data_IF_107263339724
#
_entry.id   IF_107263339724
#
_cell.length_a   1.000
_cell.length_b   1.000
_cell.length_c   1.000
_cell.angle_alpha   90.00
_cell.angle_beta   90.00
_cell.angle_gamma   90.00
#
_symmetry.space_group_name_H-M   'P 1'
#
loop_
_entity.id
_entity.type
_entity.pdbx_description
1 polymer ?
#
# COMPACT_ATOMS: atom_id res chain seq x y z
N UNK A 1 -12.14 -19.35 -31.65
CA UNK A 1 -10.76 -18.57 -31.17
C UNK A 1 -10.20 -17.77 -32.08
N UNK A 2 -10.11 -16.77 -32.39
CA UNK A 2 -9.09 -15.90 -33.94
C UNK A 2 -8.25 -15.37 -32.29
N UNK A 3 -7.09 -15.94 -32.71
CA UNK A 3 -6.16 -15.46 -31.68
C UNK A 3 -5.90 -13.39 -32.29
N UNK A 4 -5.84 -12.88 -31.14
CA UNK A 4 -5.55 -11.63 -31.62
C UNK A 4 -4.35 -11.29 -32.10
N UNK A 5 -3.83 -10.11 -33.14
CA UNK A 5 -2.76 -9.73 -33.40
C UNK A 5 -1.68 -9.31 -32.35
N UNK A 6 -0.76 -10.17 -31.62
CA UNK A 6 -0.09 -9.74 -31.09
C UNK A 6 0.95 -8.45 -31.72
N UNK A 7 0.94 -7.36 -31.27
CA UNK A 7 1.94 -6.12 -31.27
C UNK A 7 3.21 -6.46 -31.40
N UNK A 8 3.84 -6.07 -32.70
CA UNK A 8 5.38 -6.50 -32.54
C UNK A 8 6.27 -5.43 -32.40
N UNK A 9 5.63 -4.41 -31.63
CA UNK A 9 6.45 -3.11 -31.15
C UNK A 9 6.57 -3.20 -29.60
N UNK A 10 5.81 -4.33 -29.05
CA UNK A 10 5.53 -4.23 -27.63
C UNK A 10 6.60 -4.96 -26.60
N UNK A 11 7.33 -4.20 -25.67
CA UNK A 11 8.31 -4.48 -25.41
C UNK A 11 7.49 -5.90 -24.20
N UNK A 12 8.15 -6.76 -24.45
CA UNK A 12 7.66 -8.10 -23.73
C UNK A 12 7.82 -8.68 -22.48
N UNK A 13 8.29 -7.47 -21.64
CA UNK A 13 8.15 -6.89 -20.18
C UNK A 13 7.39 -5.86 -19.34
N UNK A 14 6.72 -5.19 -20.67
CA UNK A 14 5.60 -4.03 -20.29
C UNK A 14 3.87 -4.85 -19.81
N UNK A 15 3.31 -4.66 -18.63
CA UNK A 15 2.04 -4.99 -18.61
C UNK A 15 0.92 -4.11 -19.99
N UNK A 16 0.13 -5.21 -19.93
CA UNK A 16 -0.70 -4.18 -21.16
C UNK A 16 -2.30 -5.23 -21.51
N UNK A 17 -3.50 -4.28 -21.39
CA UNK A 17 -4.44 -5.13 -21.55
C UNK A 17 -5.21 -4.43 -22.76
N UNK A 18 -5.94 -5.51 -23.34
CA UNK A 18 -5.77 -5.39 -24.74
C UNK A 18 -7.14 -4.91 -25.10
N UNK A 19 -6.86 -3.40 -25.99
CA UNK A 19 -7.81 -2.36 -26.23
C UNK A 19 -9.01 -1.61 -24.56
N UNK A 20 -7.86 -1.83 -23.89
CA UNK A 20 -8.08 -0.85 -22.28
C UNK A 20 -6.53 -0.18 -22.38
N UNK A 21 -5.42 -0.72 -22.27
CA UNK A 21 -4.10 0.45 -22.24
C UNK A 21 -2.87 -0.74 -22.68
N UNK A 22 -2.34 0.31 -23.44
CA UNK A 22 -1.11 -0.31 -24.44
C UNK A 22 0.28 -0.40 -23.72
N UNK A 23 0.85 -0.98 -23.76
CA UNK A 23 2.60 -1.41 -23.36
C UNK A 23 3.37 -0.04 -23.36
N UNK A 24 2.87 0.65 -24.42
CA UNK A 24 3.48 1.99 -24.96
C UNK A 24 3.41 3.04 -23.73
N UNK A 25 1.77 2.89 -23.70
CA UNK A 25 0.69 3.96 -22.45
C UNK A 25 0.98 3.69 -20.92
N UNK A 26 1.44 2.30 -20.51
CA UNK A 26 2.31 1.69 -19.49
C UNK A 26 3.91 2.79 -19.53
N UNK A 27 4.36 2.18 -20.08
CA UNK A 27 6.16 3.11 -20.11
C UNK A 27 5.62 4.82 -20.41
N UNK A 28 4.66 5.04 -20.89
CA UNK A 28 4.43 6.47 -20.77
C UNK A 28 4.26 7.50 -19.78
N UNK A 29 3.23 6.48 -19.13
CA UNK A 29 2.98 6.95 -17.46
C UNK A 29 4.11 6.27 -16.80
N UNK A 30 5.40 5.40 -16.86
CA UNK A 30 6.17 5.39 -16.06
C UNK A 30 7.19 6.51 -16.45
N UNK A 31 7.35 6.68 -17.35
CA UNK A 31 8.14 7.96 -17.66
C UNK A 31 7.85 9.49 -17.33
N UNK A 32 6.23 9.37 -16.96
CA UNK A 32 5.74 10.88 -16.80
C UNK A 32 6.29 10.80 -15.13
N UNK A 33 5.98 9.56 -14.24
CA UNK A 33 6.14 9.11 -13.00
C UNK A 33 7.42 9.97 -12.58
N UNK A 34 8.45 9.35 -13.50
CA UNK A 34 10.01 9.42 -13.30
C UNK A 34 10.64 10.88 -13.57
N UNK A 35 9.63 11.65 -14.41
CA UNK A 35 9.74 13.40 -14.26
C UNK A 35 8.86 13.91 -13.50
N UNK A 36 8.20 13.36 -12.30
CA UNK A 36 8.12 14.32 -11.41
C UNK A 36 8.78 13.76 -9.96
N UNK A 37 9.94 12.87 -10.07
CA UNK A 37 10.31 12.13 -8.63
C UNK A 37 11.56 13.08 -8.80
N UNK A 38 11.47 13.51 -7.01
CA UNK A 38 12.14 14.96 -6.51
C UNK A 38 13.66 14.09 -6.67
N UNK A 39 14.75 14.65 -6.42
CA UNK A 39 16.53 14.14 -5.98
C UNK A 39 16.14 13.80 -5.14
N UNK A 40 15.43 14.03 -4.38
CA UNK A 40 15.29 12.82 -2.95
C UNK A 40 14.62 11.71 -2.99
N UNK A 41 14.04 11.30 -4.07
CA UNK A 41 13.78 10.28 -4.50
C UNK A 41 11.96 9.90 -4.19
N UNK A 42 11.48 11.19 -3.53
CA UNK A 42 10.54 11.41 -3.36
C UNK A 42 9.11 11.42 -4.77
N UNK A 43 8.26 10.77 -4.31
CA UNK A 43 7.29 10.91 -5.78
C UNK A 43 6.04 11.78 -5.18
N UNK A 44 5.51 12.98 -5.43
CA UNK A 44 4.63 14.24 -5.32
C UNK A 44 3.91 13.97 -6.17
N UNK A 45 2.52 14.23 -6.28
CA UNK A 45 1.10 14.16 -6.60
C UNK A 45 1.57 14.82 -8.19
N UNK A 46 2.36 15.94 -7.96
CA UNK A 46 2.74 16.76 -8.99
C UNK A 46 3.43 17.34 -8.75
N UNK A 47 4.50 17.64 -9.71
CA UNK A 47 5.48 18.37 -9.51
C UNK A 47 5.66 20.02 -8.40
N UNK A 48 6.45 19.64 -7.29
CA UNK A 48 6.30 20.59 -6.57
C UNK A 48 5.17 20.42 -5.12
N UNK A 49 4.53 19.16 -5.28
CA UNK A 49 3.12 19.11 -4.93
C UNK A 49 3.38 18.24 -3.68
N UNK A 50 2.52 17.59 -2.73
CA UNK A 50 2.32 16.87 -1.54
C UNK A 50 2.74 15.59 -1.67
N UNK A 51 3.69 15.21 -1.01
CA UNK A 51 3.74 13.55 -0.92
C UNK A 51 3.41 13.28 0.45
N UNK A 52 2.32 12.62 0.12
CA UNK A 52 2.00 11.33 1.09
C UNK A 52 2.14 10.02 1.10
N UNK A 53 2.41 8.87 2.41
CA UNK A 53 2.90 7.77 1.97
C UNK A 53 2.44 6.03 1.23
N UNK A 54 1.08 6.92 1.01
CA UNK A 54 -0.06 5.53 0.20
C UNK A 54 0.56 5.71 -1.83
N UNK A 55 0.48 7.04 -1.91
CA UNK A 55 0.35 7.36 -3.46
C UNK A 55 1.79 7.49 -3.59
N UNK A 56 2.73 7.75 -2.79
CA UNK A 56 4.60 7.79 -3.13
C UNK A 56 4.65 6.16 -3.19
N UNK A 57 4.45 5.08 -2.40
CA UNK A 57 4.54 3.48 -3.09
C UNK A 57 3.39 3.37 -3.84
N UNK A 58 2.45 4.03 -4.40
CA UNK A 58 1.65 3.22 -5.11
C UNK A 58 2.21 4.18 -6.93
N UNK A 59 3.03 5.07 -6.93
CA UNK A 59 4.18 5.29 -7.65
C UNK A 59 5.16 4.48 -7.72
N UNK A 60 5.67 4.09 -7.11
CA UNK A 60 6.98 3.35 -6.89
C UNK A 60 6.75 2.10 -7.19
N UNK A 61 5.34 0.86 -7.12
CA UNK A 61 5.01 0.07 -8.14
C UNK A 61 4.66 0.06 -9.13
N UNK A 62 3.75 1.46 -9.60
CA UNK A 62 3.90 1.98 -11.13
C UNK A 62 5.45 1.94 -11.64
N UNK A 63 6.39 2.52 -10.78
CA UNK A 63 7.59 2.49 -11.59
C UNK A 63 8.50 1.21 -11.61
N UNK A 64 7.89 0.62 -10.83
CA UNK A 64 8.92 -1.37 -10.57
C UNK A 64 8.11 -1.76 -12.12
N UNK A 65 6.83 -1.75 -12.24
CA UNK A 65 6.06 -2.54 -12.95
C UNK A 65 6.75 -2.24 -14.65
N UNK A 66 6.85 -1.16 -14.85
CA UNK A 66 6.99 -0.32 -15.85
C UNK A 66 8.90 -0.06 -16.19
N UNK A 67 9.70 -0.98 -15.41
CA UNK A 67 10.85 -1.21 -15.61
C UNK A 67 12.25 -0.08 -15.01
N UNK A 68 11.35 0.80 -14.89
CA UNK A 68 12.18 1.87 -14.01
C UNK A 68 12.68 1.47 -12.72
N UNK A 69 13.32 0.50 -12.42
CA UNK A 69 13.71 -0.24 -11.13
C UNK A 69 14.65 1.04 -10.12
N UNK A 70 15.50 1.62 -10.84
CA UNK A 70 16.20 2.43 -9.95
C UNK A 70 15.52 3.58 -9.53
N UNK A 71 14.71 3.74 -10.20
CA UNK A 71 13.95 5.44 -9.83
C UNK A 71 12.79 4.79 -8.24
N UNK A 72 12.53 3.36 -8.65
CA UNK A 72 11.36 2.51 -7.59
C UNK A 72 12.28 2.96 -6.46
N UNK A 73 13.55 1.47 -6.40
CA UNK A 73 14.55 1.82 -5.60
C UNK A 73 14.76 3.19 -4.52
N UNK A 74 15.38 4.20 -5.62
CA UNK A 74 15.33 5.54 -5.01
C UNK A 74 14.17 6.10 -4.26
N UNK A 75 12.31 5.71 -4.84
CA UNK A 75 11.66 6.48 -3.93
C UNK A 75 11.45 5.17 -2.48
N UNK A 76 11.91 3.62 -2.81
CA UNK A 76 11.84 3.13 -1.71
C UNK A 76 13.05 3.76 0.04
N UNK A 77 14.07 4.35 -0.99
CA UNK A 77 15.13 4.54 -0.46
C UNK A 77 14.93 5.52 0.54
N UNK A 78 13.71 6.58 -0.31
CA UNK A 78 13.49 8.37 0.49
C UNK A 78 12.44 7.43 1.52
N UNK A 79 11.62 6.46 1.58
CA UNK A 79 10.50 6.13 2.58
C UNK A 79 11.35 5.63 4.00
N UNK A 80 12.74 4.60 3.48
CA UNK A 80 13.64 4.11 4.64
C UNK A 80 14.01 5.40 5.26
N UNK A 81 14.66 6.25 4.60
CA UNK A 81 15.16 7.78 4.87
C UNK A 81 14.67 8.70 5.94
N UNK A 82 13.48 8.68 5.65
CA UNK A 82 11.92 9.16 6.13
C UNK A 82 11.70 8.64 7.19
N UNK A 83 11.61 7.44 7.69
CA UNK A 83 11.07 6.77 8.32
C UNK A 83 10.88 7.43 10.27
N UNK A 84 10.43 7.58 10.79
CA UNK A 84 10.17 7.79 12.36
C UNK A 84 10.49 7.03 13.43
N UNK A 85 11.26 7.36 14.01
CA UNK A 85 12.01 5.69 15.08
C UNK A 85 10.86 5.39 15.65
N UNK A 86 9.42 5.78 15.20
CA UNK A 86 8.46 4.91 16.33
C UNK A 86 8.03 3.71 15.14
N UNK A 87 8.23 3.78 13.48
CA UNK A 87 8.02 3.40 12.48
C UNK A 87 6.93 4.38 11.57
N UNK A 88 6.48 5.04 11.99
CA UNK A 88 5.70 5.94 11.41
C UNK A 88 6.24 6.75 10.65
N UNK A 89 5.21 7.79 9.37
CA UNK A 89 5.56 8.24 8.49
C UNK A 89 4.28 9.71 8.73
N UNK A 90 4.58 11.05 8.34
CA UNK A 90 3.86 12.30 8.58
C UNK A 90 2.73 11.98 7.40
N UNK A 91 1.36 12.49 7.70
CA UNK A 91 0.64 11.66 6.56
C UNK A 91 1.34 12.66 5.43
N UNK A 92 1.95 14.15 5.45
CA UNK A 92 1.76 14.87 4.27
C UNK A 92 3.33 15.73 4.29
N UNK A 93 4.14 15.55 3.17
CA UNK A 93 5.30 16.41 3.27
C UNK A 93 5.34 17.27 1.70
N UNK A 94 5.23 18.64 2.12
CA UNK A 94 5.80 19.31 0.42
C UNK A 94 7.34 19.82 0.52
N UNK A 95 8.17 19.24 -0.35
CA UNK A 95 9.56 19.89 -0.97
C UNK A 95 10.28 19.35 0.01
N UNK A 96 10.21 18.20 1.23
CA UNK A 96 10.59 17.91 2.52
C UNK A 96 10.14 18.27 3.61
N UNK A 97 9.43 19.15 3.85
CA UNK A 97 8.92 19.53 5.08
C UNK A 97 6.99 18.91 5.19
N UNK A 98 7.40 18.97 6.37
CA UNK A 98 6.27 18.43 7.10
C UNK A 98 4.84 19.05 7.07
N UNK A 99 3.91 19.06 6.22
CA UNK A 99 3.07 19.67 6.32
C UNK A 99 1.94 19.35 7.03
N UNK A 100 1.42 18.15 7.47
CA UNK A 100 0.40 17.05 8.29
C UNK A 100 1.42 16.60 8.97
N UNK A 101 1.79 16.42 10.42
CA UNK A 101 2.36 15.74 11.23
C UNK A 101 1.84 14.93 12.27
N UNK A 102 0.50 14.11 11.53
CA UNK A 102 -0.33 12.73 12.08
C UNK A 102 0.40 11.75 11.50
N UNK A 103 -0.07 11.00 11.61
CA UNK A 103 0.02 9.50 11.62
C UNK A 103 -1.57 8.71 11.04
N UNK A 104 -0.89 7.91 9.66
CA UNK A 104 -2.42 7.58 9.20
C UNK A 104 -1.95 5.79 9.06
N UNK A 105 -2.73 4.97 9.85
CA UNK A 105 -2.07 3.49 10.01
C UNK A 105 -2.33 3.00 8.43
N UNK A 106 -3.31 2.75 7.70
CA UNK A 106 -3.46 2.67 6.57
C UNK A 106 -1.76 3.30 5.50
N UNK A 107 -1.05 4.32 5.53
CA UNK A 107 -0.24 4.99 5.08
C UNK A 107 1.17 4.18 5.47
N UNK A 108 1.07 3.91 6.72
CA UNK A 108 2.38 3.55 7.41
C UNK A 108 2.50 2.23 6.92
N UNK A 109 0.91 1.55 6.97
CA UNK A 109 1.48 -0.36 6.36
C UNK A 109 1.39 -0.18 4.71
N UNK A 110 1.20 0.63 3.94
CA UNK A 110 1.37 0.36 2.69
C UNK A 110 2.81 0.05 2.03
N UNK A 111 3.89 0.45 2.53
CA UNK A 111 4.93 0.33 2.73
C UNK A 111 5.20 -1.35 2.34
N UNK A 112 4.72 -1.93 2.84
CA UNK A 112 4.27 -3.89 2.96
C UNK A 112 4.40 -3.87 1.47
N UNK A 113 3.58 -3.71 1.19
CA UNK A 113 2.82 -3.99 -0.44
C UNK A 113 3.88 -3.45 -1.52
N UNK A 114 4.12 -2.05 -1.35
CA UNK A 114 5.21 -2.07 -2.20
C UNK A 114 6.40 -2.53 -2.41
N UNK A 115 7.28 -2.84 -1.10
CA UNK A 115 8.36 -3.89 -0.91
C UNK A 115 8.25 -5.16 -1.33
N UNK A 116 7.21 -5.67 -0.90
CA UNK A 116 6.26 -7.08 -1.49
C UNK A 116 6.32 -7.14 -2.86
N UNK A 117 5.70 -6.25 -3.38
CA UNK A 117 5.01 -6.05 -5.27
C UNK A 117 7.08 -5.75 -5.84
N UNK A 118 7.73 -5.16 -5.51
CA UNK A 118 9.01 -5.15 -5.79
C UNK A 118 9.97 -5.84 -6.05
N UNK A 119 9.79 -6.58 -4.71
CA UNK A 119 10.91 -8.21 -4.82
C UNK A 119 10.03 -8.89 -6.09
N UNK A 120 8.81 -9.71 -6.29
CA UNK A 120 8.02 -10.11 -6.90
C UNK A 120 8.28 -10.19 -8.01
N UNK A 121 8.62 -8.54 -9.05
CA UNK A 121 9.04 -8.13 -10.00
C UNK A 121 10.51 -8.23 -10.18
N UNK A 122 11.55 -8.13 -9.29
CA UNK A 122 13.15 -7.89 -9.36
C UNK A 122 13.66 -9.04 -8.71
N UNK A 123 12.79 -9.97 -8.06
CA UNK A 123 13.68 -11.00 -6.96
C UNK A 123 14.73 -10.55 -6.47
N UNK A 124 15.09 -8.90 -6.30
CA UNK A 124 16.11 -9.19 -5.48
C UNK A 124 15.75 -9.32 -4.17
N UNK A 125 16.50 -10.36 -3.42
CA UNK A 125 16.59 -10.18 -1.94
C UNK A 125 17.43 -9.57 -1.44
N UNK A 126 18.23 -8.68 -2.02
CA UNK A 126 19.48 -7.76 -1.42
C UNK A 126 18.51 -6.29 -1.05
N UNK A 127 17.32 -5.81 -2.07
CA UNK A 127 16.52 -4.68 -1.71
C UNK A 127 15.67 -5.11 -0.65
N UNK A 128 15.19 -6.81 -0.75
CA UNK A 128 14.13 -7.56 0.41
C UNK A 128 15.03 -7.32 1.68
N UNK A 129 16.52 -7.64 2.00
CA UNK A 129 16.95 -7.71 3.43
C UNK A 129 17.11 -5.92 3.24
N UNK A 130 17.71 -5.16 2.42
CA UNK A 130 17.66 -3.96 2.83
C UNK A 130 16.17 -3.09 3.45
N UNK A 131 15.00 -3.55 3.09
CA UNK A 131 13.95 -3.05 3.27
C UNK A 131 13.05 -3.62 4.41
N UNK A 132 13.52 -4.97 4.79
CA UNK A 132 12.90 -5.66 5.98
C UNK A 132 12.66 -4.62 7.28
N UNK A 133 14.03 -3.95 7.56
CA UNK A 133 13.88 -2.97 9.18
C UNK A 133 12.55 -2.24 9.31
N UNK A 134 12.21 -1.56 7.82
CA UNK A 134 11.36 -0.91 7.62
C UNK A 134 9.91 -1.11 7.67
N UNK A 135 9.68 -2.33 7.20
CA UNK A 135 8.63 -3.11 6.76
C UNK A 135 7.94 -3.82 8.27
N UNK A 136 9.02 -3.89 8.98
CA UNK A 136 9.15 -4.92 10.55
C UNK A 136 8.29 -3.23 11.30
N UNK A 137 9.49 -2.12 11.53
CA UNK A 137 9.08 -1.02 12.11
C UNK A 137 7.47 -0.48 11.60
N UNK A 138 7.38 -0.44 10.54
CA UNK A 138 5.99 -0.09 10.08
C UNK A 138 5.00 -0.86 10.53
N UNK A 139 5.27 -1.85 10.49
CA UNK A 139 3.66 -2.89 10.87
C UNK A 139 3.58 -2.89 12.36
N UNK A 140 5.04 -2.95 13.27
CA UNK A 140 5.11 -2.75 13.89
C UNK A 140 4.50 -1.23 15.09
N UNK A 141 4.45 -0.34 14.03
CA UNK A 141 4.09 0.58 14.17
C UNK A 141 2.03 0.55 14.41
N UNK A 142 1.93 0.28 13.39
CA UNK A 142 0.42 -0.12 12.66
C UNK A 142 -0.53 -1.14 13.41
N UNK A 143 0.02 -1.84 14.32
CA UNK A 143 -0.50 -2.76 15.64
C UNK A 143 -0.91 -2.57 16.78
N UNK A 144 -0.02 -0.88 16.91
CA UNK A 144 -0.55 0.02 17.93
C UNK A 144 -2.05 0.50 17.60
N UNK A 145 -2.78 0.55 16.28
CA UNK A 145 -3.93 1.41 16.36
C UNK A 145 -4.68 0.27 16.00
N UNK A 146 -4.83 -1.32 16.47
CA UNK A 146 -5.56 -2.41 16.61
C UNK A 146 -6.52 -2.04 17.51
N UNK A 147 -7.93 -2.60 17.50
CA UNK A 147 -8.62 -2.54 18.35
C UNK A 147 -9.19 -3.56 19.08
N UNK A 148 -10.03 -3.75 20.16
CA UNK A 148 -10.48 -5.24 20.28
C UNK A 148 -11.09 -5.76 19.33
N UNK A 149 -12.31 -5.43 18.57
CA UNK A 149 -13.24 -5.76 17.70
C UNK A 149 -12.32 -6.34 16.47
N UNK A 150 -10.86 -6.47 16.32
CA UNK A 150 -9.83 -6.40 15.10
C UNK A 150 -9.73 -5.70 14.03
N UNK A 151 -10.58 -4.14 13.50
CA UNK A 151 -10.48 -3.24 13.13
C UNK A 151 -9.21 -2.64 13.64
N UNK A 152 -8.55 -1.15 12.88
CA UNK A 152 -7.90 -0.42 13.14
C UNK A 152 -8.29 0.43 12.76
N UNK A 153 -7.51 1.55 14.41
CA UNK A 153 -8.17 2.74 13.58
C UNK A 153 -7.50 3.60 12.95
N UNK A 154 -7.84 4.53 12.10
CA UNK A 154 -7.23 5.21 11.08
C UNK A 154 -6.41 5.57 10.83
N UNK A 155 -6.11 6.66 12.34
CA UNK A 155 -4.81 7.73 12.62
C UNK A 155 -5.00 7.47 14.11
N UNK A 156 -3.88 8.84 14.17
CA UNK A 156 -3.33 9.34 15.54
C UNK A 156 -1.90 10.82 14.87
N UNK A 157 -2.49 11.23 16.43
CA UNK A 157 -1.24 12.52 16.93
C UNK A 157 -0.46 11.85 17.34
N UNK A 158 1.33 12.54 16.13
CA UNK A 158 2.14 11.70 16.40
C UNK A 158 2.51 12.41 18.11
N UNK A 159 2.29 13.82 18.00
CA UNK A 159 3.06 14.19 19.51
C UNK A 159 2.20 13.77 20.63
N UNK A 160 1.29 13.54 20.46
CA UNK A 160 0.02 13.36 21.77
C UNK A 160 -0.03 12.03 22.00
N UNK A 161 0.22 10.95 20.99
CA UNK A 161 0.03 9.62 21.14
C UNK A 161 -1.25 9.38 20.78
N UNK A 162 -2.11 10.48 21.04
CA UNK A 162 -3.66 10.31 20.95
C UNK A 162 -4.33 9.78 19.56
N UNK A 163 -4.93 8.44 19.72
CA UNK A 163 -5.57 7.79 18.59
C UNK A 163 -6.74 7.95 18.25
N UNK A 164 -7.22 8.01 17.15
CA UNK A 164 -8.69 8.68 17.18
C UNK A 164 -9.49 7.32 16.67
N UNK A 165 -10.75 7.19 17.09
CA UNK A 165 -11.80 6.43 17.42
C UNK A 165 -12.19 5.49 16.47
N UNK A 166 -12.28 6.37 15.36
CA UNK A 166 -12.90 5.62 13.99
C UNK A 166 -11.85 4.43 13.54
N UNK A 167 -12.38 3.33 12.39
CA UNK A 167 -12.41 2.82 11.72
C UNK A 167 -13.08 2.73 9.91
N UNK A 168 -11.78 3.26 9.21
CA UNK A 168 -12.10 3.06 7.98
C UNK A 168 -12.48 2.17 7.36
N UNK A 169 -13.26 1.27 6.45
CA UNK A 169 -13.47 0.23 6.02
C UNK A 169 -11.83 0.15 4.38
N UNK A 170 -12.24 1.26 3.96
CA UNK A 170 -10.81 1.35 2.72
C UNK A 170 -9.57 1.05 3.51
N UNK A 171 -9.22 1.68 4.75
CA UNK A 171 -7.93 1.83 4.98
C UNK A 171 -7.74 0.60 5.70
N UNK A 172 -8.86 -0.23 6.35
CA UNK A 172 -8.67 -1.31 7.25
C UNK A 172 -8.73 -2.53 6.13
N UNK A 173 -9.26 -2.35 4.71
CA UNK A 173 -9.08 -3.57 3.52
C UNK A 173 -7.61 -3.17 3.07
N UNK A 174 -7.06 -2.12 3.17
CA UNK A 174 -5.73 -2.14 2.71
C UNK A 174 -4.54 -2.74 3.46
N UNK A 175 -4.92 -2.15 4.55
CA UNK A 175 -4.11 -2.95 6.14
C UNK A 175 -4.28 -4.46 6.06
N UNK A 176 -5.64 -4.90 6.11
CA UNK A 176 -5.67 -6.42 5.56
C UNK A 176 -4.89 -6.93 4.30
N UNK A 177 -4.60 -6.12 2.91
CA UNK A 177 -3.98 -6.89 1.92
C UNK A 177 -1.95 -6.49 2.68
N UNK A 178 -2.00 -5.39 3.47
CA UNK A 178 -0.55 -4.75 3.54
C UNK A 178 0.22 -6.16 5.07
N UNK A 179 -0.76 -6.58 5.68
CA UNK A 179 -0.68 -7.55 6.79
C UNK A 179 -0.12 -9.02 5.93
N UNK A 180 -1.02 -9.33 4.78
CA UNK A 180 -0.68 -10.42 3.64
C UNK A 180 0.64 -9.91 3.46
N UNK A 181 1.41 -8.87 2.53
CA UNK A 181 2.72 -8.72 1.97
C UNK A 181 3.56 -9.09 3.05
N UNK A 182 3.61 -8.63 4.43
CA UNK A 182 4.37 -8.15 5.42
C UNK A 182 4.64 -9.87 5.98
N UNK A 183 3.66 -10.32 6.24
CA UNK A 183 3.54 -11.95 6.55
C UNK A 183 4.47 -12.73 5.60
N UNK A 184 4.44 -12.45 4.24
CA UNK A 184 5.31 -13.12 3.31
C UNK A 184 6.66 -12.86 3.54
N UNK A 185 6.71 -11.41 3.48
CA UNK A 185 7.89 -10.99 3.43
C UNK A 185 8.50 -11.76 4.69
N UNK A 186 7.92 -11.85 5.76
CA UNK A 186 8.60 -12.50 6.82
C UNK A 186 8.57 -13.51 6.84
N UNK A 187 8.52 -14.70 6.21
CA UNK A 187 8.88 -15.85 5.49
C UNK A 187 9.96 -15.97 4.82
N UNK A 188 9.86 -14.71 3.87
CA UNK A 188 11.29 -15.01 2.91
C UNK A 188 12.27 -14.66 4.08
N UNK A 189 12.12 -13.98 4.72
CA UNK A 189 13.34 -13.69 5.92
C UNK A 189 13.25 -14.35 7.33
N UNK A 190 13.11 -15.37 7.00
CA UNK A 190 13.24 -16.62 7.93
C UNK A 190 12.68 -15.87 9.22
N UNK A 191 11.80 -14.82 9.09
CA UNK A 191 11.42 -14.98 10.37
C UNK A 191 10.08 -13.83 10.84
N UNK A 192 9.49 -15.09 11.07
CA UNK A 192 7.56 -15.55 10.76
C UNK A 192 7.01 -14.74 12.50
N UNK A 193 6.11 -13.73 12.06
CA UNK A 193 5.28 -13.33 13.37
C UNK A 193 4.04 -13.74 13.52
N UNK A 194 3.90 -14.60 14.36
CA UNK A 194 2.43 -15.07 15.11
C UNK A 194 1.45 -13.72 15.26
N UNK A 195 1.65 -12.70 15.50
CA UNK A 195 1.10 -11.31 16.11
C UNK A 195 0.51 -10.47 14.78
N UNK A 196 1.09 -10.75 13.83
CA UNK A 196 0.98 -10.30 12.34
C UNK A 196 -0.20 -11.32 11.83
N UNK A 197 -0.14 -12.38 11.55
CA UNK A 197 -0.91 -13.13 11.54
C UNK A 197 -2.17 -13.35 12.21
N UNK A 198 -2.10 -12.94 13.48
CA UNK A 198 -3.44 -12.85 14.40
C UNK A 198 -4.34 -11.32 14.47
N UNK A 199 -3.29 -10.95 13.82
CA UNK A 199 -3.96 -9.60 12.98
C UNK A 199 -4.37 -9.67 12.05
N UNK A 200 -4.19 -9.98 11.37
CA UNK A 200 -4.50 -10.34 9.41
C UNK A 200 -5.83 -11.09 9.89
N UNK A 201 -5.95 -12.09 10.27
CA UNK A 201 -6.64 -12.88 10.79
C UNK A 201 -8.12 -12.52 11.09
N UNK A 202 -8.40 -11.71 12.30
CA UNK A 202 -9.01 -11.06 12.89
C UNK A 202 -9.77 -9.76 12.60
N UNK A 203 -8.81 -9.23 11.79
CA UNK A 203 -9.38 -7.90 10.89
C UNK A 203 -10.25 -8.56 9.28
N UNK A 204 -9.86 -9.61 8.62
CA UNK A 204 -10.73 -10.32 7.40
C UNK A 204 -11.88 -10.97 8.59
N UNK A 205 -12.17 -11.27 9.67
CA UNK A 205 -12.98 -12.03 10.16
C UNK A 205 -14.28 -10.40 10.17
N UNK A 206 -13.29 -8.90 11.06
CA UNK A 206 -14.05 -7.57 11.24
C UNK A 206 -14.36 -7.64 9.79
N UNK A 207 -14.19 -7.19 8.83
CA UNK A 207 -14.73 -6.89 7.66
C UNK A 207 -15.37 -8.13 7.30
N UNK A 208 -15.65 -8.91 7.15
CA UNK A 208 -16.69 -9.85 6.55
C UNK A 208 -17.34 -9.81 7.49
N UNK A 209 -17.74 -10.11 8.57
CA UNK A 209 -18.77 -9.29 9.58
C UNK A 209 -19.45 -8.46 9.29
N UNK A 210 -19.12 -7.62 9.00
CA UNK A 210 -19.86 -6.26 9.33
C UNK A 210 -20.03 -5.93 7.42
N UNK A 211 -19.09 -6.36 6.67
CA UNK A 211 -20.22 -6.19 5.30
C UNK A 211 -21.38 -6.90 4.90
N UNK A 212 -21.41 -7.95 6.16
CA UNK A 212 -22.69 -9.12 6.12
C UNK A 212 -23.80 -8.33 6.42
N UNK A 213 -23.59 -6.96 7.32
CA UNK A 213 -25.11 -6.40 8.12
C UNK A 213 -25.35 -5.76 7.53
N UNK A 214 -26.75 -5.79 7.87
CA UNK A 214 -27.65 -4.02 7.23
C UNK A 214 -27.44 -2.77 7.53
N UNK A 215 -26.77 -2.86 8.47
CA UNK A 215 -25.73 -1.67 9.46
C UNK A 215 -24.55 -1.57 9.78
N UNK A 216 -23.66 -1.21 9.50
CA UNK A 216 -22.05 -0.89 10.25
C UNK A 216 -21.95 -0.71 11.15
N UNK A 217 -20.96 -1.56 12.10
CA UNK A 217 -21.37 -1.48 13.41
C UNK A 217 -19.27 -1.43 13.93
N UNK A 218 -18.58 -2.22 13.12
CA UNK A 218 -17.18 -2.36 13.33
C UNK A 218 -16.56 -0.96 12.54
N UNK A 219 -17.02 -0.57 11.27
CA UNK A 219 -16.56 0.49 10.49
C UNK A 219 -17.52 1.73 10.24
N UNK A 220 -16.57 2.84 10.24
CA UNK A 220 -17.73 3.69 9.83
C UNK A 220 -18.15 3.72 8.52
N UNK A 221 -19.33 4.22 8.44
CA UNK A 221 -20.82 3.52 7.28
C UNK A 221 -19.84 4.04 5.87
N UNK A 222 -20.04 3.49 4.86
CA UNK A 222 -19.16 3.82 3.26
C UNK A 222 -20.27 5.46 3.30
N UNK A 223 -18.73 5.80 2.52
CA UNK A 223 -18.96 7.33 2.18
C UNK A 223 -19.65 7.04 0.56
N UNK A 224 -19.88 8.32 -0.52
CA UNK A 224 -19.75 8.24 -1.34
C UNK A 224 -18.69 7.95 -2.46
N UNK A 225 -17.59 7.67 -1.75
CA UNK A 225 -16.10 7.35 -2.65
C UNK A 225 -16.60 5.60 -2.90
N UNK A 226 -15.74 5.61 -4.49
CA UNK A 226 -15.94 4.05 -4.98
C UNK A 226 -15.09 3.15 -4.25
N UNK A 227 -13.89 3.96 -2.97
CA UNK A 227 -13.05 2.55 -2.37
C UNK A 227 -13.89 1.93 -1.43
N UNK A 228 -14.23 2.40 -0.79
CA UNK A 228 -15.13 2.26 0.70
C UNK A 228 -15.79 0.42 -0.29
N UNK A 229 -16.46 0.81 -1.16
CA UNK A 229 -16.82 -0.76 -1.57
C UNK A 229 -15.92 -1.86 -2.12
N UNK A 230 -14.98 -1.47 -3.41
CA UNK A 230 -14.19 -1.97 -3.57
C UNK A 230 -13.25 -2.59 -3.05
N UNK A 231 -12.41 -1.85 -2.15
CA UNK A 231 -10.74 -2.14 -1.42
C UNK A 231 -11.06 -3.06 -0.92
N UNK A 232 -12.10 -4.23 -0.04
CA UNK A 232 -12.58 -5.01 0.35
C UNK A 232 -12.36 -6.30 -0.64
N UNK A 233 -12.85 -6.24 -1.69
CA UNK A 233 -12.42 -7.00 -2.91
C UNK A 233 -10.69 -6.60 -3.51
N UNK A 234 -10.42 -5.99 -3.40
CA UNK A 234 -8.88 -5.36 -4.37
C UNK A 234 -7.65 -5.86 -3.09
N UNK A 235 -8.26 -5.55 -2.12
CA UNK A 235 -7.48 -6.03 -0.68
C UNK A 235 -7.21 -7.85 -0.32
N UNK A 236 -8.12 -8.12 -0.97
CA UNK A 236 -8.52 -9.80 -1.40
C UNK A 236 -9.34 -10.43 0.72
N UNK A 237 -9.60 -9.49 1.42
CA UNK A 237 -10.47 -9.81 2.65
C UNK A 237 -12.13 -10.55 1.84
N UNK A 238 -12.55 -10.16 1.00
CA UNK A 238 -13.99 -10.51 0.76
C UNK A 238 -13.62 -11.18 -0.68
N UNK A 239 -13.58 -12.01 -1.32
CA UNK A 239 -13.78 -13.08 -2.09
C UNK A 239 -14.32 -13.84 -2.96
N UNK A 240 -14.64 -14.62 -3.91
CA UNK A 240 -15.75 -15.62 -3.98
C UNK A 240 -16.88 -14.47 -4.80
N UNK A 241 -17.88 -15.37 -4.72
CA UNK A 241 -19.60 -15.10 -4.85
C UNK A 241 -20.00 -13.77 -4.27
N UNK A 242 -19.24 -13.73 -2.73
CA UNK A 242 -19.59 -12.72 -1.79
C UNK A 242 -18.61 -11.11 -2.60
N UNK A 243 -17.65 -11.28 -2.96
CA UNK A 243 -16.87 -10.05 -3.95
C UNK A 243 -17.04 -10.22 -5.36
N UNK A 244 -18.39 -11.22 -6.00
CA UNK A 244 -18.75 -10.44 -7.31
C UNK A 244 -20.26 -9.83 -6.88
N UNK A 245 -20.35 -9.98 -5.77
CA UNK A 245 -22.21 -9.45 -5.81
C UNK A 245 -22.03 -8.14 -5.39
N UNK A 246 -20.81 -7.26 -4.79
CA UNK A 246 -20.45 -6.37 -4.26
C UNK A 246 -20.21 -4.95 -5.78
#
# INVERSE_FOLDING_TARGET
MTALPSDPDADPGAPHIPGVVSAEQMLATGAAIVGMQEDSGALPWFPGGQTDPWDHIESAMALSVTGFHAEAEAAYEWSRRTQRADGSWPIRTVCGRIEDDGVDSNFCAYIAVGVWHHYLITGDSRFLERMWPVVWSAIDCVLRFRRPDGAFRWGGDHHTGAMFAEAQITGNASIFHALDCAIRIAVEMDQPDHDWVDAHAALGDAIRADMAREQWQIFTPPSEHSMDWYYPVLGGAVRGRTGQEL
#
